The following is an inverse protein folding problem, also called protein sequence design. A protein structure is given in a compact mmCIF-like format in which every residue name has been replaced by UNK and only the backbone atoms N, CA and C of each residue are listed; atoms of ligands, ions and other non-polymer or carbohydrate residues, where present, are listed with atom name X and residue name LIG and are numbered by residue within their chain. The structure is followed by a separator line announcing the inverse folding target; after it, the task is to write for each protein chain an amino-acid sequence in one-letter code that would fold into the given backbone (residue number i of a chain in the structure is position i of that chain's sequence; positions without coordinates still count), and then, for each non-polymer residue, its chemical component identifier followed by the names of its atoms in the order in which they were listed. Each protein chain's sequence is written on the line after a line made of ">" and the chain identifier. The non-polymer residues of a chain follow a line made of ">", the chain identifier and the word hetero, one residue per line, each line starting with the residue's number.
data_IF_585345209627
#
_entry.id   IF_585345209627
#
_cell.length_a   1.000
_cell.length_b   1.000
_cell.length_c   1.000
_cell.angle_alpha   90.00
_cell.angle_beta   90.00
_cell.angle_gamma   90.00
#
_symmetry.space_group_name_H-M   'P 1'
#
loop_
_entity.id
_entity.type
_entity.pdbx_description
1 polymer ?
#
# COMPACT_ATOMS: atom_id res chain seq x y z
N UNK A 1 0.61 -103.54 -7.43
CA UNK A 1 1.57 -103.72 -6.48
C UNK A 1 2.16 -101.99 -6.68
N UNK A 2 1.75 -101.08 -5.73
CA UNK A 2 1.70 -100.42 -4.35
C UNK A 2 2.63 -100.09 -3.47
N UNK A 3 2.26 -98.52 -2.88
CA UNK A 3 3.17 -98.09 -2.27
C UNK A 3 3.51 -97.00 -3.02
N UNK A 4 3.35 -95.48 -2.94
CA UNK A 4 3.35 -94.48 -2.10
C UNK A 4 4.16 -94.51 -1.05
N UNK A 5 5.33 -92.97 -0.89
CA UNK A 5 4.56 -92.20 -0.42
C UNK A 5 4.93 -91.68 0.46
N UNK A 6 6.58 -91.22 0.79
CA UNK A 6 7.70 -90.56 2.16
C UNK A 6 8.43 -90.03 1.41
N UNK A 7 8.44 -88.83 0.52
CA UNK A 7 9.67 -88.36 -0.02
C UNK A 7 9.63 -86.91 -0.79
N UNK A 8 8.21 -86.36 -0.14
CA UNK A 8 8.07 -85.08 -0.32
C UNK A 8 7.30 -83.92 0.40
N UNK A 9 7.83 -84.82 1.89
CA UNK A 9 7.01 -84.04 3.15
C UNK A 9 9.00 -83.68 3.96
N UNK A 10 10.14 -83.81 3.12
CA UNK A 10 11.82 -83.33 3.49
C UNK A 10 11.63 -82.34 3.55
N UNK A 11 11.25 -82.11 2.45
CA UNK A 11 11.90 -80.90 1.79
C UNK A 11 11.31 -79.46 1.57
N UNK A 12 10.15 -79.73 2.38
CA UNK A 12 9.03 -78.24 2.82
C UNK A 12 9.61 -77.71 3.95
N UNK A 13 9.43 -78.71 4.90
CA UNK A 13 10.15 -78.15 6.36
C UNK A 13 11.69 -77.49 6.46
N UNK A 14 12.42 -77.82 5.49
CA UNK A 14 13.66 -76.60 5.84
C UNK A 14 13.56 -75.27 4.73
N UNK A 15 12.83 -75.26 4.20
CA UNK A 15 12.59 -73.71 3.57
C UNK A 15 12.17 -72.82 4.25
N UNK A 16 10.96 -73.36 5.53
CA UNK A 16 10.02 -71.92 6.39
C UNK A 16 10.81 -71.87 7.66
N UNK A 17 11.95 -72.51 7.49
CA UNK A 17 12.60 -72.04 8.81
C UNK A 17 13.69 -71.14 8.26
N UNK A 18 13.92 -70.53 7.31
CA UNK A 18 15.21 -69.64 6.81
C UNK A 18 14.37 -68.08 6.73
N UNK A 19 12.84 -67.91 7.28
CA UNK A 19 12.17 -66.88 6.69
C UNK A 19 11.86 -66.01 8.14
N UNK A 20 12.32 -66.43 8.97
CA UNK A 20 12.13 -65.98 10.98
C UNK A 20 13.45 -65.26 11.31
N UNK A 21 14.10 -64.98 11.11
CA UNK A 21 15.60 -64.25 11.84
C UNK A 21 16.32 -62.91 11.08
N UNK A 22 15.42 -62.13 10.68
CA UNK A 22 15.74 -60.45 10.22
C UNK A 22 15.35 -59.31 11.29
N UNK A 23 15.30 -59.64 12.46
CA UNK A 23 15.12 -58.81 13.74
C UNK A 23 16.09 -57.63 13.18
N UNK A 24 15.94 -56.53 12.32
CA UNK A 24 17.39 -55.14 12.39
C UNK A 24 16.89 -55.22 14.11
N UNK A 25 18.54 -55.72 14.75
CA UNK A 25 18.82 -54.46 15.99
C UNK A 25 18.98 -53.60 15.53
N UNK A 26 17.96 -52.00 15.33
CA UNK A 26 18.64 -51.04 15.23
C UNK A 26 19.27 -51.00 16.69
N UNK A 27 20.06 -50.79 16.30
CA UNK A 27 21.34 -50.25 17.87
C UNK A 27 20.15 -48.41 18.23
N UNK A 28 20.81 -48.97 19.85
CA UNK A 28 20.47 -48.24 20.54
C UNK A 28 21.44 -46.50 20.11
N UNK A 29 22.49 -46.58 19.68
CA UNK A 29 22.67 -45.25 18.70
C UNK A 29 22.14 -44.76 17.83
N UNK A 30 21.75 -45.98 16.88
CA UNK A 30 21.15 -45.67 15.68
C UNK A 30 19.35 -44.82 15.80
N UNK A 31 19.19 -45.18 17.45
CA UNK A 31 17.61 -44.88 17.70
C UNK A 31 18.13 -42.95 18.28
N UNK A 32 19.48 -43.31 19.05
CA UNK A 32 19.24 -42.16 19.59
C UNK A 32 20.04 -40.83 18.44
N UNK A 33 20.25 -41.50 17.64
CA UNK A 33 21.40 -40.00 16.72
C UNK A 33 19.70 -39.96 15.76
N UNK A 34 18.98 -40.93 15.54
CA UNK A 34 17.55 -40.68 14.67
C UNK A 34 16.76 -39.04 15.61
N UNK A 35 16.80 -39.64 16.91
CA UNK A 35 16.08 -38.93 17.95
C UNK A 35 16.62 -37.39 18.01
N UNK A 36 18.16 -37.47 17.91
CA UNK A 36 18.84 -36.13 18.15
C UNK A 36 18.54 -35.32 16.14
N UNK A 37 18.52 -36.21 15.30
CA UNK A 37 18.13 -35.10 14.05
C UNK A 37 17.15 -34.94 13.87
N UNK A 38 15.93 -35.46 14.44
CA UNK A 38 14.79 -35.44 14.38
C UNK A 38 14.41 -33.71 15.49
N UNK A 39 14.73 -34.28 16.47
CA UNK A 39 14.90 -32.99 17.52
C UNK A 39 15.37 -31.42 16.88
N UNK A 40 16.53 -31.62 16.33
CA UNK A 40 17.45 -30.47 15.40
C UNK A 40 16.46 -30.09 14.11
N UNK A 41 16.09 -31.32 13.93
CA UNK A 41 14.84 -30.77 12.30
C UNK A 41 14.02 -29.85 13.30
N UNK A 42 12.88 -30.33 14.45
CA UNK A 42 12.02 -29.90 14.91
C UNK A 42 12.43 -28.17 15.29
N UNK A 43 13.53 -27.91 15.74
CA UNK A 43 13.80 -26.64 16.21
C UNK A 43 14.49 -25.95 15.15
N UNK A 44 15.11 -26.22 14.12
CA UNK A 44 14.81 -25.86 12.52
C UNK A 44 13.53 -25.28 12.36
N UNK A 45 12.78 -25.96 12.07
CA UNK A 45 11.13 -25.71 11.43
C UNK A 45 10.74 -24.61 12.19
N UNK A 46 10.97 -24.84 13.79
CA UNK A 46 10.11 -23.58 14.62
C UNK A 46 11.11 -22.17 14.63
N UNK A 47 12.81 -22.40 14.18
CA UNK A 47 13.00 -21.06 13.65
C UNK A 47 12.30 -20.52 12.82
N UNK A 48 12.29 -21.00 11.82
CA UNK A 48 11.31 -20.28 10.82
C UNK A 48 10.09 -20.07 10.82
N UNK A 49 9.45 -20.11 12.07
CA UNK A 49 8.14 -19.65 12.12
C UNK A 49 7.77 -18.79 12.96
N UNK A 50 9.33 -18.21 13.75
CA UNK A 50 9.35 -17.04 14.81
C UNK A 50 9.12 -15.57 14.39
N UNK A 51 9.48 -15.75 12.82
CA UNK A 51 9.55 -14.35 11.79
C UNK A 51 8.45 -13.67 11.38
N UNK A 52 7.20 -14.91 11.25
CA UNK A 52 5.77 -14.82 10.73
C UNK A 52 4.87 -14.21 11.90
N UNK A 53 5.17 -14.25 13.02
CA UNK A 53 3.58 -13.88 14.19
C UNK A 53 4.30 -12.50 14.95
N UNK A 54 5.54 -12.16 14.77
CA UNK A 54 5.65 -10.30 15.13
C UNK A 54 5.48 -9.34 13.65
N UNK A 55 4.92 -8.76 13.62
CA UNK A 55 4.93 -7.50 12.92
C UNK A 55 6.08 -6.63 13.44
N UNK A 56 7.69 -6.66 13.36
CA UNK A 56 8.45 -6.25 13.61
C UNK A 56 8.15 -4.27 13.12
N UNK A 57 6.93 -4.29 13.85
CA UNK A 57 6.42 -2.85 14.13
C UNK A 57 7.68 -2.44 15.10
N UNK A 58 8.61 -1.76 14.30
CA UNK A 58 9.31 -0.85 15.12
C UNK A 58 8.77 -0.49 15.64
N UNK A 59 8.52 -0.72 17.36
CA UNK A 59 7.77 -0.13 18.28
C UNK A 59 8.45 2.01 18.45
N UNK A 60 8.30 2.63 18.20
CA UNK A 60 8.63 4.11 18.34
C UNK A 60 9.44 4.35 19.61
N UNK A 61 10.72 4.19 19.70
CA UNK A 61 11.20 4.69 20.77
C UNK A 61 10.91 5.47 21.96
N UNK A 62 11.10 4.78 22.57
CA UNK A 62 9.60 5.54 23.91
C UNK A 62 10.21 7.06 24.65
N UNK A 63 11.45 7.67 23.53
CA UNK A 63 11.89 8.93 24.54
C UNK A 63 11.68 9.90 22.95
N UNK A 64 10.78 9.70 22.34
CA UNK A 64 10.80 10.53 21.12
C UNK A 64 9.69 12.11 20.98
N UNK A 65 10.46 13.35 20.98
CA UNK A 65 9.79 14.28 21.22
C UNK A 65 8.08 13.97 20.23
N UNK A 66 7.16 14.82 20.68
CA UNK A 66 5.84 14.94 20.33
C UNK A 66 5.80 15.19 18.96
N UNK A 67 4.79 14.47 18.12
CA UNK A 67 4.42 14.10 16.74
C UNK A 67 4.30 15.98 16.49
N UNK A 68 5.28 16.23 15.38
CA UNK A 68 4.77 17.90 14.57
C UNK A 68 3.33 18.36 14.72
N UNK A 69 2.70 19.11 15.15
CA UNK A 69 2.17 19.91 15.24
C UNK A 69 1.50 19.84 13.61
N UNK A 70 -0.11 19.23 13.19
CA UNK A 70 -0.56 18.96 12.02
C UNK A 70 -0.15 20.39 11.25
N UNK A 71 0.30 20.18 9.85
CA UNK A 71 0.30 21.39 9.22
C UNK A 71 -1.53 21.75 8.73
N UNK A 72 -1.27 22.91 8.53
CA UNK A 72 -3.10 23.02 7.68
C UNK A 72 -3.02 22.66 6.30
N UNK A 73 -4.27 21.61 5.93
CA UNK A 73 -4.70 20.76 4.75
C UNK A 73 -4.09 22.08 3.34
N UNK A 74 -3.72 23.19 3.54
CA UNK A 74 -3.65 24.26 2.46
C UNK A 74 -2.66 25.01 3.18
N UNK A 75 -1.35 25.56 2.04
CA UNK A 75 -0.98 26.94 2.69
C UNK A 75 -1.32 28.14 2.15
N UNK A 76 -1.79 28.57 0.73
CA UNK A 76 -1.90 29.48 0.36
C UNK A 76 -3.31 29.42 -0.59
N UNK A 77 -3.96 30.50 -0.63
CA UNK A 77 -4.93 30.75 -1.91
C UNK A 77 -4.58 32.03 -2.58
N UNK A 78 -4.38 32.18 -3.98
CA UNK A 78 -3.92 32.88 -4.59
C UNK A 78 -5.19 33.41 -5.71
N UNK A 79 -5.82 34.01 -5.55
CA UNK A 79 -7.30 34.35 -6.75
C UNK A 79 -6.23 35.34 -7.79
N UNK A 80 -6.60 34.72 -9.33
CA UNK A 80 -5.88 35.74 -10.39
C UNK A 80 -7.39 35.73 -10.84
N UNK A 81 -7.60 37.15 -11.94
CA UNK A 81 -8.44 36.70 -13.01
C UNK A 81 -8.54 35.99 -14.35
N UNK A 82 -9.26 35.54 -14.70
CA UNK A 82 -9.14 34.50 -15.82
C UNK A 82 -9.52 35.38 -16.93
N UNK A 83 -8.78 35.11 -18.46
CA UNK A 83 -9.30 35.86 -19.76
C UNK A 83 -10.50 35.61 -20.33
N UNK A 84 -11.06 36.78 -20.36
CA UNK A 84 -12.52 36.51 -20.76
C UNK A 84 -13.19 36.17 -20.07
N UNK A 85 -13.45 35.94 -18.83
CA UNK A 85 -14.28 35.50 -17.88
C UNK A 85 -14.28 36.33 -16.58
N UNK A 86 -15.83 36.70 -16.18
CA UNK A 86 -15.76 37.46 -15.18
C UNK A 86 -15.61 37.14 -13.51
N UNK A 87 -15.51 35.75 -13.72
CA UNK A 87 -15.23 34.65 -12.71
C UNK A 87 -13.85 34.47 -12.46
N UNK A 88 -13.26 34.95 -11.46
CA UNK A 88 -11.81 34.78 -11.16
C UNK A 88 -11.45 33.00 -11.14
N UNK A 89 -10.11 32.62 -10.69
CA UNK A 89 -9.71 31.40 -10.10
C UNK A 89 -9.23 31.67 -8.83
N UNK A 90 -9.31 30.98 -8.14
CA UNK A 90 -8.57 30.56 -6.35
C UNK A 90 -7.33 29.67 -6.55
N UNK A 91 -6.43 29.96 -6.91
CA UNK A 91 -5.10 28.89 -6.85
C UNK A 91 -4.79 28.17 -5.82
N UNK A 92 -4.60 27.10 -5.65
CA UNK A 92 -4.36 26.30 -4.21
C UNK A 92 -3.36 25.16 -4.40
N UNK A 93 -2.44 25.29 -3.17
CA UNK A 93 -2.23 24.40 -2.95
C UNK A 93 -2.54 23.58 -1.44
N UNK A 94 -2.80 22.09 -2.14
CA UNK A 94 -3.36 20.83 -0.79
C UNK A 94 -2.39 20.37 -0.47
N UNK A 95 -2.34 20.05 0.59
CA UNK A 95 -1.54 19.21 1.33
C UNK A 95 -2.16 18.48 1.38
N UNK A 96 -1.05 16.88 0.58
CA UNK A 96 -1.27 15.82 0.59
C UNK A 96 -0.82 14.96 1.75
N UNK A 97 -1.46 13.77 2.05
CA UNK A 97 -0.66 12.66 3.16
C UNK A 97 0.85 12.66 3.59
N UNK A 98 1.34 12.45 2.44
CA UNK A 98 3.14 12.20 1.66
C UNK A 98 3.55 14.07 1.98
N UNK A 99 3.23 14.58 2.64
CA UNK A 99 3.39 16.43 2.93
C UNK A 99 3.99 17.16 1.40
N UNK A 100 3.46 16.48 0.55
CA UNK A 100 3.55 17.20 -0.99
C UNK A 100 2.64 17.97 -0.80
N UNK A 101 2.52 19.36 -2.11
CA UNK A 101 1.90 20.34 -2.53
C UNK A 101 0.66 19.61 -3.87
N UNK A 102 -0.29 19.35 -3.64
CA UNK A 102 -1.24 18.92 -4.68
C UNK A 102 -1.59 20.70 -5.47
N UNK A 103 -1.49 20.94 -6.75
CA UNK A 103 -2.27 22.51 -7.33
C UNK A 103 -3.05 22.12 -7.87
N UNK A 104 -4.28 22.94 -7.28
CA UNK A 104 -5.47 22.96 -7.82
C UNK A 104 -6.01 24.65 -8.17
N UNK A 105 -6.98 24.50 -8.93
CA UNK A 105 -7.95 25.68 -8.79
C UNK A 105 -9.02 25.56 -9.15
N UNK A 106 -9.90 26.25 -7.83
CA UNK A 106 -11.08 26.54 -7.58
C UNK A 106 -12.25 27.72 -8.12
N UNK A 107 -13.09 27.73 -9.42
CA UNK A 107 -13.58 28.42 -9.60
C UNK A 107 -15.68 28.14 -8.78
N UNK A 108 -16.07 29.39 -8.87
CA UNK A 108 -16.79 29.10 -8.05
C UNK A 108 -18.08 30.33 -8.66
N UNK A 109 -19.89 30.05 -8.51
CA UNK A 109 -20.98 31.22 -8.39
C UNK A 109 -20.66 31.82 -7.33
N UNK A 110 -21.25 33.33 -7.67
CA UNK A 110 -21.10 34.39 -6.56
C UNK A 110 -22.18 33.44 -5.69
N UNK A 111 -22.40 33.87 -4.12
CA UNK A 111 -22.71 33.40 -2.83
C UNK A 111 -21.83 32.47 -2.28
N UNK A 112 -22.52 31.90 -1.11
CA UNK A 112 -21.98 31.29 0.50
C UNK A 112 -22.28 29.62 0.06
N UNK A 113 -23.11 29.32 -0.86
CA UNK A 113 -23.63 27.99 -1.51
C UNK A 113 -24.53 27.24 -0.33
N UNK A 114 -24.09 26.48 -0.23
CA UNK A 114 -23.70 24.88 -0.73
C UNK A 114 -24.14 24.64 -2.15
N UNK A 115 -22.94 24.61 -3.00
CA UNK A 115 -22.72 23.93 -4.30
C UNK A 115 -22.41 22.72 -4.56
N UNK A 116 -22.99 21.84 -6.02
CA UNK A 116 -22.22 20.69 -5.84
C UNK A 116 -20.92 21.24 -6.75
N UNK A 117 -20.47 20.08 -6.57
CA UNK A 117 -18.60 20.11 -7.09
C UNK A 117 -17.98 19.79 -8.39
N UNK A 118 -17.62 19.83 -9.25
CA UNK A 118 -17.10 19.19 -10.66
C UNK A 118 -15.69 19.04 -10.06
N UNK A 119 -14.97 18.09 -9.87
CA UNK A 119 -13.60 17.96 -10.00
C UNK A 119 -13.48 18.03 -11.77
N UNK A 120 -12.46 18.67 -12.53
CA UNK A 120 -11.61 18.32 -14.08
C UNK A 120 -9.84 18.06 -13.37
N UNK A 121 -10.08 16.64 -13.88
CA UNK A 121 -8.38 16.11 -13.33
C UNK A 121 -7.46 15.66 -14.61
N UNK A 122 -6.41 15.78 -14.19
CA UNK A 122 -5.13 15.74 -14.76
C UNK A 122 -4.05 14.76 -14.52
N UNK A 123 -3.67 13.40 -14.85
CA UNK A 123 -2.86 12.68 -14.13
C UNK A 123 -1.64 12.86 -14.80
N UNK A 124 -0.96 13.93 -15.71
CA UNK A 124 0.48 13.91 -16.31
C UNK A 124 1.73 14.74 -15.00
N UNK A 125 1.24 15.01 -13.87
CA UNK A 125 1.82 15.42 -13.30
C UNK A 125 3.42 16.38 -13.64
N UNK A 126 3.29 16.81 -14.49
CA UNK A 126 3.81 18.12 -14.88
C UNK A 126 3.86 19.46 -15.15
N UNK A 127 4.80 20.04 -14.93
CA UNK A 127 3.96 21.68 -14.87
C UNK A 127 3.75 22.24 -13.92
N UNK A 128 3.25 21.40 -12.52
CA UNK A 128 2.57 21.84 -11.33
C UNK A 128 1.89 22.86 -11.85
N UNK A 129 1.60 24.15 -10.87
CA UNK A 129 0.41 24.78 -11.11
C UNK A 129 0.35 25.60 -12.47
N UNK A 130 1.54 25.35 -13.25
CA UNK A 130 1.57 26.24 -14.32
C UNK A 130 0.42 25.46 -15.26
N UNK A 131 0.59 24.54 -15.13
CA UNK A 131 -0.52 23.43 -16.13
C UNK A 131 -2.10 23.49 -15.42
N UNK A 132 -2.06 24.30 -14.16
CA UNK A 132 -3.54 24.45 -13.83
C UNK A 132 -3.81 25.77 -14.51
N UNK A 133 -2.85 26.53 -14.39
CA UNK A 133 -3.32 27.67 -14.73
C UNK A 133 -3.66 27.94 -16.35
N UNK A 134 -2.98 27.45 -17.18
CA UNK A 134 -3.16 26.96 -18.88
C UNK A 134 -4.52 26.53 -19.02
N UNK A 135 -5.11 25.17 -17.87
CA UNK A 135 -6.25 24.52 -17.97
C UNK A 135 -7.64 25.45 -17.52
N UNK A 136 -7.32 26.33 -16.63
CA UNK A 136 -8.17 27.19 -16.43
C UNK A 136 -8.22 28.58 -17.71
N UNK A 137 -7.51 28.66 -18.41
CA UNK A 137 -7.61 29.89 -19.11
C UNK A 137 -8.07 29.09 -20.48
N UNK A 138 -7.72 27.76 -20.75
CA UNK A 138 -8.18 27.25 -22.14
C UNK A 138 -9.52 26.83 -21.99
N UNK A 139 -10.07 26.52 -20.79
CA UNK A 139 -11.58 25.63 -20.49
C UNK A 139 -12.17 26.77 -20.16
N UNK A 140 -11.40 27.95 -19.81
CA UNK A 140 -13.03 28.93 -19.11
C UNK A 140 -13.97 29.18 -19.51
N UNK A 141 -14.59 29.14 -20.94
CA UNK A 141 -15.69 29.27 -21.51
C UNK A 141 -16.91 28.06 -21.08
N UNK A 142 -16.14 26.88 -20.90
CA UNK A 142 -16.87 25.78 -20.54
C UNK A 142 -17.09 25.40 -18.98
N UNK A 143 -15.97 26.00 -18.21
CA UNK A 143 -16.31 26.46 -16.96
C UNK A 143 -17.02 27.11 -16.08
N UNK A 144 -17.29 28.76 -17.13
CA UNK A 144 -17.88 29.61 -17.02
C UNK A 144 -19.73 29.29 -16.74
N UNK A 145 -19.68 28.14 -18.01
CA UNK A 145 -21.37 27.84 -18.56
C UNK A 145 -21.59 26.71 -17.03
N UNK A 146 -20.67 25.87 -17.00
CA UNK A 146 -21.05 24.88 -15.59
C UNK A 146 -21.41 25.57 -14.30
N UNK A 147 -20.40 27.15 -14.05
CA UNK A 147 -20.39 27.85 -12.98
C UNK A 147 -21.64 28.37 -13.13
N UNK A 148 -22.10 28.90 -14.50
CA UNK A 148 -23.99 29.62 -14.61
C UNK A 148 -24.98 28.53 -14.02
N UNK A 149 -24.49 27.14 -14.35
CA UNK A 149 -25.64 26.00 -13.89
C UNK A 149 -25.24 25.77 -12.07
N UNK A 150 -24.82 26.40 -11.91
CA UNK A 150 -24.33 26.40 -10.00
C UNK A 150 -23.43 25.88 -9.56
N UNK A 151 -22.61 25.11 -10.52
CA UNK A 151 -21.53 23.96 -9.74
C UNK A 151 -20.18 24.93 -9.61
N UNK A 152 -19.71 24.65 -8.73
CA UNK A 152 -18.18 24.81 -8.27
C UNK A 152 -17.71 24.01 -9.06
N UNK A 153 -16.12 24.32 -9.92
CA UNK A 153 -15.53 23.66 -10.93
C UNK A 153 -13.98 23.71 -10.64
N UNK A 154 -13.30 22.44 -10.17
CA UNK A 154 -11.92 22.38 -9.63
C UNK A 154 -11.62 21.74 -10.55
N UNK A 155 -10.26 22.74 -10.90
CA UNK A 155 -9.43 21.79 -11.94
C UNK A 155 -7.95 21.37 -10.91
N UNK A 156 -7.86 20.25 -11.35
CA UNK A 156 -6.53 19.58 -10.37
C UNK A 156 -5.67 18.97 -11.40
N UNK A 157 -4.44 18.93 -10.90
CA UNK A 157 -3.32 18.47 -11.87
C UNK A 157 -2.75 17.27 -10.93
N UNK A 158 -3.08 16.34 -11.11
CA UNK A 158 -2.64 15.38 -9.79
C UNK A 158 -0.68 15.01 -10.20
N UNK A 159 -0.33 14.21 -9.19
CA UNK A 159 0.84 13.86 -9.45
C UNK A 159 0.68 12.34 -10.42
N UNK A 160 1.21 12.24 -11.59
CA UNK A 160 1.66 10.98 -12.75
C UNK A 160 2.22 10.04 -11.68
N UNK A 161 1.54 9.03 -12.01
CA UNK A 161 2.13 7.29 -11.32
C UNK A 161 2.47 6.82 -12.48
N UNK A 162 3.15 5.64 -12.19
CA UNK A 162 3.36 4.43 -13.19
C UNK A 162 2.94 3.16 -12.62
N UNK A 163 1.43 3.28 -13.36
CA UNK A 163 0.71 1.70 -12.65
C UNK A 163 1.43 0.64 -12.81
N UNK A 164 2.43 0.59 -13.85
CA UNK A 164 2.93 -1.09 -13.74
C UNK A 164 3.94 -0.65 -12.85
N UNK A 165 4.33 -0.01 -12.51
CA UNK A 165 5.15 -0.32 -11.44
C UNK A 165 4.87 -0.88 -9.78
N UNK A 166 3.73 -0.87 -9.54
CA UNK A 166 2.79 -1.03 -8.56
C UNK A 166 3.10 -2.92 -8.67
N UNK A 167 3.06 -3.55 -10.08
CA UNK A 167 2.65 -4.75 -10.29
C UNK A 167 3.77 -5.35 -9.98
N UNK A 168 4.82 -4.45 -10.27
CA UNK A 168 6.47 -5.26 -9.81
C UNK A 168 7.28 -4.62 -8.63
N UNK A 169 6.35 -3.90 -8.12
CA UNK A 169 6.60 -3.72 -6.63
C UNK A 169 6.12 -4.82 -5.96
N UNK A 170 6.72 -5.78 -5.26
CA UNK A 170 6.59 -6.58 -4.78
C UNK A 170 5.51 -6.79 -3.61
N UNK A 171 5.80 -5.52 -2.74
CA UNK A 171 5.55 -5.22 -1.29
C UNK A 171 4.54 -3.75 -1.71
N UNK A 172 2.95 -3.22 -0.76
CA UNK A 172 2.51 -1.97 -0.77
C UNK A 172 3.51 -1.31 -0.61
N UNK A 173 3.24 -0.09 -0.65
CA UNK A 173 3.93 1.06 0.02
C UNK A 173 4.31 1.21 1.65
N UNK A 174 4.82 1.71 2.20
CA UNK A 174 5.25 1.28 3.64
C UNK A 174 5.06 2.45 4.29
N UNK A 175 5.05 3.06 5.47
CA UNK A 175 6.14 4.42 6.38
C UNK A 175 6.91 3.59 6.82
N UNK A 176 8.02 4.57 6.50
CA UNK A 176 9.49 4.69 6.83
C UNK A 176 9.70 5.54 8.06
N UNK A 177 10.47 5.53 8.76
CA UNK A 177 10.29 6.46 9.90
C UNK A 177 11.70 7.39 9.11
N UNK A 178 11.46 8.74 9.81
CA UNK A 178 12.11 9.89 9.12
C UNK A 178 13.51 9.54 10.58
N UNK A 179 14.88 9.29 9.64
CA UNK A 179 16.16 9.21 10.49
C UNK A 179 16.52 10.65 10.31
N UNK A 180 16.13 11.86 9.84
CA UNK A 180 16.95 13.13 9.74
C UNK A 180 16.33 14.00 10.18
N UNK A 181 15.17 14.00 10.15
CA UNK A 181 14.18 15.47 10.88
C UNK A 181 14.28 15.23 12.58
N UNK A 182 14.47 14.14 12.83
CA UNK A 182 14.37 14.04 14.44
C UNK A 182 13.13 14.19 14.85
N UNK A 183 11.96 14.20 13.94
CA UNK A 183 10.63 14.29 14.36
C UNK A 183 9.82 13.11 14.00
N UNK A 184 8.94 12.76 14.90
CA UNK A 184 8.21 10.91 14.87
C UNK A 184 7.64 11.10 13.24
N UNK A 185 7.93 11.31 12.31
CA UNK A 185 7.25 11.34 10.97
C UNK A 185 7.58 10.33 10.37
N UNK A 186 7.04 9.80 9.49
CA UNK A 186 7.24 9.00 8.72
C UNK A 186 6.99 9.14 7.25
N UNK A 187 7.99 8.90 6.36
CA UNK A 187 8.20 8.84 4.77
C UNK A 187 7.59 7.70 4.24
N UNK A 188 7.10 7.68 2.82
CA UNK A 188 6.42 7.17 2.22
C UNK A 188 7.69 5.97 1.23
N UNK A 189 7.96 4.78 1.31
CA UNK A 189 9.28 4.09 0.37
C UNK A 189 9.19 4.25 -0.36
N UNK A 190 7.77 4.61 -1.68
CA UNK A 190 7.60 4.95 -2.96
C UNK A 190 6.88 5.49 -3.14
N UNK A 191 6.81 6.29 -3.83
CA UNK A 191 5.66 7.44 -4.47
C UNK A 191 4.24 7.23 -3.87
N UNK A 192 3.66 8.03 -3.27
CA UNK A 192 2.20 7.72 -3.14
C UNK A 192 1.44 8.01 -4.82
N UNK A 193 0.11 7.24 -4.32
CA UNK A 193 -1.05 6.91 -5.47
C UNK A 193 -1.27 8.67 -5.30
N UNK A 194 -2.60 8.52 -6.65
CA UNK A 194 -3.16 9.45 -7.02
C UNK A 194 -4.55 9.81 -6.74
N UNK A 195 -4.82 8.54 -6.29
CA UNK A 195 -6.54 8.71 -5.57
C UNK A 195 -6.00 9.31 -3.87
N UNK A 196 -4.46 9.30 -3.35
CA UNK A 196 -4.25 10.26 -2.37
C UNK A 196 -4.39 11.86 -2.52
N UNK A 197 -4.06 12.32 -3.81
CA UNK A 197 -4.04 13.27 -4.29
C UNK A 197 -5.75 13.99 -3.86
N UNK A 198 -6.43 12.54 -4.69
CA UNK A 198 -7.98 12.95 -4.77
C UNK A 198 -8.69 13.03 -3.57
N UNK A 199 -8.06 11.82 -2.54
CA UNK A 199 -8.66 12.33 -0.89
C UNK A 199 -8.33 13.36 -0.40
N UNK A 200 -6.98 14.00 -0.19
CA UNK A 200 -6.78 15.21 0.01
C UNK A 200 -7.39 16.31 -0.73
N UNK A 201 -7.68 16.44 -1.62
CA UNK A 201 -8.61 17.60 -2.57
C UNK A 201 -10.20 17.43 -2.42
N UNK A 202 -10.58 16.39 -1.97
CA UNK A 202 -11.83 16.22 -1.54
C UNK A 202 -12.01 16.37 0.03
N UNK A 203 -10.93 15.95 1.13
CA UNK A 203 -10.78 16.47 2.06
C UNK A 203 -10.85 18.21 2.11
N UNK A 204 -10.38 18.72 1.39
CA UNK A 204 -9.85 20.13 1.51
C UNK A 204 -11.34 21.17 0.82
N UNK A 205 -11.95 20.43 -0.03
CA UNK A 205 -13.13 20.58 -0.39
C UNK A 205 -14.65 21.10 0.46
N UNK A 206 -14.64 19.77 1.10
CA UNK A 206 -15.35 19.22 1.98
C UNK A 206 -15.08 20.63 3.24
N UNK A 207 -13.81 21.04 3.69
CA UNK A 207 -13.44 21.56 4.51
C UNK A 207 -14.15 23.27 4.32
N UNK A 208 -14.13 23.54 3.22
CA UNK A 208 -14.57 24.31 2.72
C UNK A 208 -15.94 24.91 2.87
N UNK A 209 -16.58 23.85 2.17
CA UNK A 209 -18.22 23.93 1.53
C UNK A 209 -19.42 23.32 3.28
N UNK A 210 -18.40 22.88 4.19
CA UNK A 210 -19.32 22.78 5.09
C UNK A 210 -19.33 24.01 6.53
N UNK A 211 -18.55 25.30 6.23
CA UNK A 211 -18.42 26.37 6.82
C UNK A 211 -19.26 27.84 6.01
N UNK A 212 -20.33 27.45 5.13
CA UNK A 212 -20.94 28.52 4.99
C UNK A 212 -22.23 28.69 5.70
#
# INVERSE_FOLDING_TARGET
>A
MGSKGAEKNRTQNSAEASARSGRVEVSTKSVVLLLIVGLIGLLISMLDLVPRIAPTAWAQLPSGKPPAPQTPPHGYVITKPVKGSDIPADYIFVLTRDEIYLPIAVRKPRGNGPFPVITMDWGEGKRGMLKVEELVERLAPMQDRMIACGYVVVTVNYRNEIPYLYEQLLQPSQNLPDSISGERRTLKSHPTLDHQDLIATMRYLQSRTLCG
#
